data_IF_191268089142
#
_entry.id   IF_191268089142
#
_cell.length_a   1.000
_cell.length_b   1.000
_cell.length_c   1.000
_cell.angle_alpha   90.00
_cell.angle_beta   90.00
_cell.angle_gamma   90.00
#
_symmetry.space_group_name_H-M   'P 1'
#
loop_
_entity.id
_entity.type
_entity.pdbx_description
1 polymer ?
#
# COMPACT_ATOMS: atom_id res chain seq x y z
N UNK A 1 -6.87 29.59 14.58
CA UNK A 1 -5.34 28.63 13.81
C UNK A 1 -5.20 29.51 13.05
N UNK A 2 -3.72 29.64 12.72
CA UNK A 2 -3.22 30.10 11.97
C UNK A 2 -2.77 28.88 11.09
N UNK A 3 -1.78 29.32 9.71
CA UNK A 3 -1.45 27.72 8.93
C UNK A 3 -0.06 27.22 9.83
N UNK A 4 0.55 27.57 9.99
CA UNK A 4 1.62 26.90 11.22
C UNK A 4 1.20 25.90 12.25
N UNK A 5 -0.13 26.59 13.08
CA UNK A 5 -0.83 25.71 13.86
C UNK A 5 -1.24 24.61 13.07
N UNK A 6 -1.86 24.83 11.95
CA UNK A 6 -2.85 23.70 11.14
C UNK A 6 -1.60 22.58 10.50
N UNK A 7 -0.21 23.13 10.02
CA UNK A 7 0.67 22.40 9.52
C UNK A 7 0.82 21.44 11.12
N UNK A 8 1.24 21.87 12.00
CA UNK A 8 1.75 21.21 13.11
C UNK A 8 1.38 20.07 13.55
N UNK A 9 -0.50 20.58 13.64
CA UNK A 9 -1.59 19.16 13.89
C UNK A 9 -1.58 18.53 13.13
N UNK A 10 -1.35 18.56 11.63
CA UNK A 10 -1.48 17.85 10.82
C UNK A 10 -0.49 16.57 10.82
N UNK A 11 0.77 17.04 11.45
CA UNK A 11 2.26 16.41 11.03
C UNK A 11 1.59 15.52 12.52
N UNK A 12 1.41 16.09 13.62
CA UNK A 12 1.36 15.41 14.94
C UNK A 12 0.37 14.27 14.36
N UNK A 13 -0.82 14.69 14.11
CA UNK A 13 -1.66 13.40 13.58
C UNK A 13 -0.95 12.15 12.36
N UNK A 14 -0.67 13.13 11.68
CA UNK A 14 0.71 12.00 10.77
C UNK A 14 1.27 10.98 11.21
N UNK A 15 2.15 11.53 12.35
CA UNK A 15 2.85 10.73 12.92
C UNK A 15 2.20 9.37 14.31
N UNK A 16 0.99 9.74 14.56
CA UNK A 16 0.08 9.16 15.22
C UNK A 16 -0.24 7.87 14.77
N UNK A 17 -0.92 8.49 13.43
CA UNK A 17 -1.14 7.40 12.39
C UNK A 17 -0.13 6.20 11.78
N UNK A 18 1.12 6.69 11.88
CA UNK A 18 2.26 6.24 11.30
C UNK A 18 2.06 5.19 12.48
N UNK A 19 2.12 5.72 13.88
CA UNK A 19 2.91 4.54 14.69
C UNK A 19 2.02 3.74 14.80
N UNK A 20 0.58 3.92 14.79
CA UNK A 20 -0.73 2.72 14.96
C UNK A 20 -0.46 2.04 13.89
N UNK A 21 -0.22 2.57 12.15
CA UNK A 21 0.02 1.66 11.51
C UNK A 21 0.82 0.28 11.38
N UNK A 22 2.38 0.85 12.00
CA UNK A 22 3.43 0.26 12.89
C UNK A 22 2.67 -0.77 13.89
N UNK A 23 2.26 -0.64 14.45
CA UNK A 23 1.83 -1.38 15.66
C UNK A 23 0.54 -2.30 14.78
N UNK A 24 -0.68 -2.09 13.93
CA UNK A 24 -1.20 -2.71 13.01
C UNK A 24 -0.23 -3.63 12.45
N UNK A 25 0.46 -3.63 11.31
CA UNK A 25 1.55 -4.14 10.55
C UNK A 25 2.03 -5.60 11.34
N UNK A 26 3.10 -5.18 12.76
CA UNK A 26 3.18 -5.94 13.35
C UNK A 26 2.73 -6.79 14.04
N UNK A 27 0.79 -6.90 14.17
CA UNK A 27 0.28 -7.77 14.68
C UNK A 27 -0.06 -8.59 13.08
N UNK A 28 -0.69 -7.63 12.50
CA UNK A 28 -0.73 -8.44 10.93
C UNK A 28 0.36 -9.48 10.97
N UNK A 29 1.53 -9.25 10.93
CA UNK A 29 2.75 -10.30 10.30
C UNK A 29 2.45 -11.39 11.37
N UNK A 30 2.79 -11.34 12.65
CA UNK A 30 2.49 -12.51 13.85
C UNK A 30 1.13 -13.17 13.05
N UNK A 31 0.16 -12.58 12.78
CA UNK A 31 -0.90 -13.56 12.30
C UNK A 31 -0.58 -14.24 11.32
N UNK A 32 0.18 -13.64 10.34
CA UNK A 32 0.44 -14.05 8.69
C UNK A 32 1.49 -15.32 9.12
N UNK A 33 2.87 -14.93 10.10
CA UNK A 33 3.33 -15.79 10.36
C UNK A 33 3.07 -17.32 11.02
N UNK A 34 1.76 -16.95 11.95
CA UNK A 34 1.40 -18.48 12.35
C UNK A 34 0.24 -19.13 11.09
N UNK A 35 -0.56 -18.07 9.79
CA UNK A 35 -0.82 -18.98 9.01
C UNK A 35 0.27 -19.61 7.84
N UNK A 36 0.94 -19.04 8.15
CA UNK A 36 2.50 -19.62 6.87
C UNK A 36 2.69 -20.89 8.02
N UNK A 37 2.94 -20.87 9.18
CA UNK A 37 3.69 -21.79 10.05
C UNK A 37 2.59 -23.57 9.99
N UNK A 38 1.22 -22.84 9.86
CA UNK A 38 -0.02 -24.15 9.69
C UNK A 38 0.12 -24.46 8.73
N UNK A 39 0.39 -23.64 7.53
CA UNK A 39 0.29 -24.09 6.33
C UNK A 39 -0.92 -23.96 5.83
N UNK A 40 -2.01 -22.94 6.41
CA UNK A 40 -3.65 -22.29 5.97
C UNK A 40 -4.07 -21.29 5.38
N UNK A 41 -4.72 -21.26 4.07
CA UNK A 41 -5.31 -20.10 3.88
C UNK A 41 -6.47 -19.65 4.33
N UNK A 42 -6.72 -20.04 5.73
CA UNK A 42 -8.19 -19.38 5.90
C UNK A 42 -7.70 -19.34 7.63
N UNK A 43 -7.98 -18.83 8.59
CA UNK A 43 -8.27 -18.76 9.95
C UNK A 43 -9.69 -18.78 10.36
N UNK A 44 -10.36 -19.13 11.42
CA UNK A 44 -11.44 -18.86 11.93
C UNK A 44 -11.47 -18.89 13.77
N UNK A 45 -11.89 -17.48 14.24
CA UNK A 45 -12.04 -17.66 15.53
C UNK A 45 -14.21 -17.80 15.68
N UNK A 46 -14.57 -17.39 16.93
CA UNK A 46 -15.51 -17.18 17.84
C UNK A 46 -16.31 -16.40 16.64
N UNK A 47 -15.89 -14.94 16.41
CA UNK A 47 -16.22 -14.02 15.67
C UNK A 47 -15.80 -13.27 14.75
N UNK A 48 -14.68 -14.11 14.08
CA UNK A 48 -13.75 -13.72 13.01
C UNK A 48 -13.17 -14.64 12.14
N UNK A 49 -12.80 -14.05 10.79
CA UNK A 49 -12.19 -14.98 9.84
C UNK A 49 -11.36 -14.25 9.35
N UNK A 50 -10.15 -15.00 9.07
CA UNK A 50 -8.81 -14.57 8.09
C UNK A 50 -8.61 -15.33 7.27
N UNK A 51 -8.36 -14.30 5.97
CA UNK A 51 -8.22 -15.38 4.68
C UNK A 51 -7.03 -14.68 4.29
N UNK A 52 -6.38 -15.44 4.20
CA UNK A 52 -4.52 -15.00 3.15
C UNK A 52 -4.08 -16.12 1.92
N UNK A 53 -4.10 -15.52 0.71
CA UNK A 53 -4.34 -16.43 0.01
C UNK A 53 -2.88 -15.20 -1.40
N UNK A 54 -2.42 -16.84 -1.80
CA UNK A 54 -1.56 -16.01 -3.11
C UNK A 54 -2.27 -15.46 -4.20
N UNK A 55 -2.29 -14.34 -4.52
CA UNK A 55 -2.79 -13.30 -5.64
C UNK A 55 -1.71 -13.11 -6.84
N UNK A 56 -1.58 -13.66 -7.52
CA UNK A 56 -0.59 -13.35 -9.14
C UNK A 56 -1.31 -12.75 -9.52
N UNK A 57 -0.71 -10.88 -10.13
CA UNK A 57 -1.21 -9.93 -10.49
C UNK A 57 -0.18 -10.24 -11.64
N UNK A 58 -0.75 -10.59 -12.90
CA UNK A 58 -0.35 -10.32 -14.33
C UNK A 58 0.03 -8.14 -14.39
N UNK A 59 0.93 -7.25 -14.73
CA UNK A 59 1.00 -6.35 -15.08
C UNK A 59 2.05 -6.22 -16.12
N UNK A 60 1.71 -5.00 -17.56
CA UNK A 60 2.53 -5.03 -18.51
C UNK A 60 3.78 -4.37 -17.96
N UNK A 61 4.84 -4.76 -18.20
CA UNK A 61 6.54 -4.47 -18.02
C UNK A 61 6.23 -2.98 -19.13
N UNK A 62 6.32 -2.25 -18.54
CA UNK A 62 6.26 -0.41 -19.66
C UNK A 62 7.67 -0.40 -19.40
N UNK A 63 8.49 -0.65 -18.81
CA UNK A 63 10.07 -0.12 -19.23
C UNK A 63 10.31 -1.19 -20.22
N UNK A 64 10.05 -2.33 -19.97
CA UNK A 64 10.54 -2.90 -21.22
C UNK A 64 10.03 -2.83 -22.71
N UNK A 65 8.73 -2.69 -22.33
CA UNK A 65 8.12 -1.82 -23.77
C UNK A 65 8.33 -0.84 -24.00
N UNK A 66 8.46 0.48 -23.39
CA UNK A 66 9.23 1.54 -23.74
C UNK A 66 10.90 1.19 -24.66
N UNK A 67 11.54 0.29 -23.96
CA UNK A 67 13.18 0.06 -24.38
C UNK A 67 12.61 -0.88 -25.97
N UNK A 68 12.18 -2.16 -25.99
CA UNK A 68 11.62 -3.01 -27.58
C UNK A 68 10.76 -2.06 -28.24
N UNK A 69 9.73 -1.35 -27.99
CA UNK A 69 8.46 -0.62 -28.89
C UNK A 69 8.67 0.73 -28.41
N UNK A 70 9.11 1.81 -28.59
CA UNK A 70 9.29 2.75 -28.08
C UNK A 70 8.51 4.20 -29.04
N UNK A 71 7.88 3.96 -29.98
CA UNK A 71 7.05 4.54 -31.06
C UNK A 71 5.31 4.03 -30.26
N UNK A 72 5.51 2.31 -29.89
CA UNK A 72 3.72 1.90 -29.31
C UNK A 72 3.97 2.48 -28.14
N UNK A 73 4.81 2.52 -27.13
CA UNK A 73 4.86 3.20 -26.01
C UNK A 73 4.19 4.61 -26.04
N UNK A 74 4.40 5.20 -26.63
CA UNK A 74 4.28 6.80 -26.79
C UNK A 74 3.00 7.00 -27.09
N UNK A 75 2.36 6.49 -28.40
CA UNK A 75 0.89 6.18 -28.47
C UNK A 75 0.00 5.99 -28.07
N UNK A 76 0.16 4.69 -26.94
CA UNK A 76 -0.50 4.21 -25.80
C UNK A 76 -0.03 5.04 -24.43
N UNK A 77 0.61 5.81 -24.18
CA UNK A 77 0.78 6.43 -22.91
C UNK A 77 -0.45 7.61 -22.88
N UNK A 78 -1.19 7.75 -21.29
CA UNK A 78 -1.60 8.63 -21.36
C UNK A 78 -1.35 9.30 -20.48
N UNK A 79 -0.84 11.06 -20.63
CA UNK A 79 -0.49 11.73 -19.31
C UNK A 79 -1.55 12.31 -18.38
N UNK A 80 -1.20 12.00 -17.29
CA UNK A 80 -2.62 12.67 -16.40
C UNK A 80 -2.15 13.59 -15.15
N UNK A 81 -2.22 14.79 -15.49
CA UNK A 81 -1.84 16.12 -14.33
C UNK A 81 -2.67 15.65 -13.16
N UNK A 82 -2.06 15.60 -11.85
CA UNK A 82 -2.32 15.58 -10.71
C UNK A 82 -1.93 16.85 -9.16
N UNK A 83 -2.75 17.27 -8.55
CA UNK A 83 -1.83 17.77 -7.89
C UNK A 83 -1.60 17.22 -6.13
N UNK A 84 -0.50 16.85 -5.92
CA UNK A 84 0.30 16.29 -4.55
C UNK A 84 -0.11 17.07 -3.56
N UNK A 85 -0.60 16.66 -2.83
CA UNK A 85 -0.34 17.55 -1.25
C UNK A 85 0.50 16.47 -0.43
N UNK A 86 2.00 17.63 -0.41
CA UNK A 86 2.73 16.91 0.29
C UNK A 86 3.20 18.04 1.66
N UNK A 87 3.76 17.39 2.53
CA UNK A 87 4.58 18.35 4.29
C UNK A 87 5.52 17.50 4.41
N UNK A 88 6.68 18.18 3.85
CA UNK A 88 7.51 17.87 4.73
C UNK A 88 7.99 18.17 6.01
#
# INVERSE_FOLDING_TARGET
MNMNERVRELRALRQMANELAAEIEAIESEVKAEMSARDVDTLTGTDWRITWKSVTSSRLDTAALKKELPELAERFTRQTTVRRFVVA
#
